data_IF_654513163873
#
_entry.id   IF_654513163873
#
_cell.length_a   1.000
_cell.length_b   1.000
_cell.length_c   1.000
_cell.angle_alpha   90.00
_cell.angle_beta   90.00
_cell.angle_gamma   90.00
#
_symmetry.space_group_name_H-M   'P 1'
#
loop_
_entity.id
_entity.type
_entity.pdbx_description
1 polymer ?
#
# COMPACT_ATOMS: atom_id res chain seq x y z
N UNK A 1 -41.83 -34.79 -39.58
CA UNK A 1 -40.13 -34.95 -39.43
C UNK A 1 -39.58 -33.95 -38.20
N UNK A 2 -39.81 -35.25 -36.88
CA UNK A 2 -40.18 -34.19 -35.78
C UNK A 2 -39.29 -35.25 -34.88
N UNK A 3 -38.29 -34.75 -34.06
CA UNK A 3 -37.25 -35.67 -33.49
C UNK A 3 -35.71 -35.75 -33.48
N UNK A 4 -35.03 -34.48 -33.39
CA UNK A 4 -33.67 -34.06 -33.76
C UNK A 4 -33.30 -32.51 -32.53
N UNK A 5 -34.04 -32.38 -31.68
CA UNK A 5 -34.13 -31.51 -30.83
C UNK A 5 -34.21 -31.61 -29.24
N UNK A 6 -34.51 -32.94 -28.60
CA UNK A 6 -35.21 -33.00 -27.11
C UNK A 6 -33.70 -33.86 -26.23
N UNK A 7 -32.74 -34.18 -27.35
CA UNK A 7 -31.64 -34.89 -26.66
C UNK A 7 -30.41 -34.71 -25.66
N UNK A 8 -30.46 -33.23 -25.70
CA UNK A 8 -29.63 -32.44 -25.02
C UNK A 8 -29.35 -31.71 -23.72
N UNK A 9 -31.08 -31.95 -23.03
CA UNK A 9 -30.88 -31.44 -22.18
C UNK A 9 -31.02 -32.49 -20.63
N UNK A 10 -30.59 -33.83 -21.15
CA UNK A 10 -30.23 -34.97 -19.66
C UNK A 10 -29.03 -35.14 -19.92
N UNK A 11 -27.82 -33.86 -20.15
CA UNK A 11 -26.17 -34.99 -19.81
C UNK A 11 -25.64 -33.63 -19.23
N UNK A 12 -25.66 -33.07 -18.42
CA UNK A 12 -24.91 -32.15 -17.59
C UNK A 12 -25.67 -32.39 -16.30
N UNK A 13 -25.17 -33.09 -15.36
CA UNK A 13 -25.31 -33.18 -14.04
C UNK A 13 -25.43 -31.69 -13.39
N UNK A 14 -26.58 -31.26 -13.06
CA UNK A 14 -26.25 -30.28 -11.77
C UNK A 14 -24.78 -30.18 -10.79
N UNK A 15 -23.91 -29.22 -11.36
CA UNK A 15 -22.77 -29.07 -10.41
C UNK A 15 -22.91 -28.31 -9.26
N UNK A 16 -23.32 -29.17 -8.47
CA UNK A 16 -23.65 -29.19 -6.88
C UNK A 16 -21.85 -28.78 -6.53
N UNK A 17 -21.78 -27.60 -6.76
CA UNK A 17 -20.22 -27.05 -5.90
C UNK A 17 -19.86 -27.84 -4.68
N UNK A 18 -19.18 -28.43 -4.22
CA UNK A 18 -19.07 -28.54 -3.06
C UNK A 18 -19.00 -27.47 -2.22
N UNK A 19 -19.54 -27.96 -0.85
CA UNK A 19 -19.48 -27.12 -0.15
C UNK A 19 -18.46 -27.25 0.76
N UNK A 20 -17.20 -26.19 0.22
CA UNK A 20 -15.31 -26.78 0.69
C UNK A 20 -15.47 -25.32 1.86
N UNK A 21 -15.82 -26.02 2.98
CA UNK A 21 -15.82 -25.00 4.84
C UNK A 21 -15.23 -23.60 4.51
N UNK A 22 -15.22 -22.90 4.71
CA UNK A 22 -14.40 -21.48 5.60
C UNK A 22 -13.00 -21.10 4.52
N UNK A 23 -12.03 -21.40 4.75
CA UNK A 23 -10.64 -21.80 4.51
C UNK A 23 -10.10 -22.08 3.09
N UNK A 24 -11.03 -22.73 2.87
CA UNK A 24 -10.43 -23.49 1.60
C UNK A 24 -11.52 -23.23 0.19
N UNK A 25 -12.73 -21.96 0.82
CA UNK A 25 -13.27 -21.43 -0.24
C UNK A 25 -12.68 -20.06 -0.51
N UNK A 26 -12.03 -19.49 0.66
CA UNK A 26 -11.18 -18.33 0.50
C UNK A 26 -9.71 -18.78 -0.46
N UNK A 27 -9.45 -20.09 -0.54
CA UNK A 27 -7.91 -20.15 -0.55
C UNK A 27 -8.68 -20.86 -2.37
N UNK A 28 -9.80 -21.06 -2.63
CA UNK A 28 -9.78 -21.11 -3.89
C UNK A 28 -10.61 -19.75 -5.05
N UNK A 29 -10.87 -18.83 -3.76
CA UNK A 29 -11.50 -17.67 -4.75
C UNK A 29 -10.46 -16.44 -4.90
N UNK A 30 -8.72 -16.95 -4.07
CA UNK A 30 -7.91 -16.19 -4.44
C UNK A 30 -6.73 -16.83 -5.56
N UNK A 31 -6.95 -18.06 -5.78
CA UNK A 31 -6.72 -18.70 -6.78
C UNK A 31 -7.26 -18.68 -7.95
N UNK A 32 -8.44 -18.62 -8.26
CA UNK A 32 -9.11 -18.48 -9.48
C UNK A 32 -9.12 -16.74 -10.08
N UNK A 33 -9.30 -16.01 -8.83
CA UNK A 33 -8.40 -14.71 -9.29
C UNK A 33 -7.36 -14.67 -10.14
N UNK A 34 -6.35 -15.28 -9.51
CA UNK A 34 -5.07 -15.27 -9.94
C UNK A 34 -4.97 -15.85 -11.46
N UNK A 35 -5.82 -16.61 -11.89
CA UNK A 35 -5.94 -17.12 -12.90
C UNK A 35 -6.52 -16.09 -13.83
N UNK A 36 -7.70 -15.67 -13.71
CA UNK A 36 -8.84 -15.04 -13.95
C UNK A 36 -8.36 -13.83 -14.89
N UNK A 37 -7.55 -13.29 -13.90
CA UNK A 37 -7.04 -11.83 -13.79
C UNK A 37 -5.46 -11.86 -14.58
N UNK A 38 -4.68 -12.91 -14.77
CA UNK A 38 -3.71 -13.06 -15.01
C UNK A 38 -2.52 -13.07 -14.17
N UNK A 39 -2.66 -12.65 -13.41
CA UNK A 39 -1.85 -12.01 -12.18
C UNK A 39 -0.42 -13.72 -11.98
N UNK A 40 0.63 -12.67 -12.10
CA UNK A 40 1.79 -13.62 -11.90
C UNK A 40 2.20 -14.05 -10.59
N UNK A 41 2.00 -13.58 -9.87
CA UNK A 41 2.13 -13.76 -8.40
C UNK A 41 1.76 -12.91 -7.40
N UNK A 42 0.77 -13.21 -6.16
CA UNK A 42 0.19 -13.16 -5.08
C UNK A 42 0.35 -13.11 -3.73
N UNK A 43 0.58 -12.66 -2.55
CA UNK A 43 0.89 -12.97 -1.77
C UNK A 43 0.13 -12.55 -0.67
N UNK A 44 -0.50 -13.12 0.45
CA UNK A 44 -1.97 -13.03 0.78
C UNK A 44 -1.36 -13.20 2.28
N UNK A 45 -1.51 -12.70 3.23
CA UNK A 45 -2.02 -12.69 4.90
C UNK A 45 -3.43 -12.18 5.19
N UNK A 46 -3.62 -12.73 6.13
CA UNK A 46 -4.94 -12.49 7.08
C UNK A 46 -5.04 -13.15 8.55
N UNK A 47 -5.32 -11.68 9.44
CA UNK A 47 -5.23 -12.23 10.69
C UNK A 47 -6.54 -11.71 11.21
N UNK A 48 -7.14 -12.44 11.88
CA UNK A 48 -8.35 -12.12 12.73
C UNK A 48 -8.54 -12.32 14.24
N UNK A 49 -9.03 -11.61 15.35
CA UNK A 49 -8.65 -11.85 16.66
C UNK A 49 -7.11 -12.43 16.66
N UNK A 50 -6.18 -12.15 16.76
CA UNK A 50 -4.51 -12.39 16.40
C UNK A 50 -4.86 -13.97 16.66
N UNK A 51 -5.65 -14.52 15.20
CA UNK A 51 -4.88 -15.66 14.76
C UNK A 51 -5.34 -15.57 13.24
N UNK A 52 -3.61 -16.13 12.60
CA UNK A 52 -3.85 -16.16 10.91
C UNK A 52 -4.85 -17.33 10.43
N UNK A 53 -5.88 -16.69 9.31
CA UNK A 53 -6.78 -17.36 8.93
C UNK A 53 -6.35 -17.71 7.10
N UNK A 54 -5.62 -16.73 6.95
CA UNK A 54 -4.58 -17.36 5.67
C UNK A 54 -3.18 -16.97 5.31
N UNK A 55 -2.21 -17.62 5.06
CA UNK A 55 -0.82 -16.67 5.06
C UNK A 55 -0.25 -17.69 3.91
N UNK A 56 -0.21 -17.53 2.31
CA UNK A 56 -0.44 -18.22 1.44
C UNK A 56 0.39 -17.10 -0.01
N UNK A 57 1.13 -17.84 -0.37
CA UNK A 57 1.51 -17.49 -1.80
C UNK A 57 0.98 -18.05 -3.23
N UNK A 58 0.46 -17.48 -4.14
CA UNK A 58 -0.39 -17.78 -5.29
C UNK A 58 0.61 -17.62 -6.65
N UNK A 59 0.53 -18.48 -7.86
CA UNK A 59 1.85 -18.09 -8.81
C UNK A 59 3.33 -17.83 -8.29
N UNK A 60 3.82 -17.50 -8.69
CA UNK A 60 5.11 -16.94 -9.51
C UNK A 60 5.93 -16.13 -8.70
N UNK A 61 7.11 -15.46 -8.34
CA UNK A 61 7.70 -14.66 -7.87
C UNK A 61 8.53 -14.18 -9.21
N UNK A 62 8.67 -14.77 -9.94
CA UNK A 62 9.29 -15.08 -11.33
C UNK A 62 8.75 -15.98 -12.38
N UNK A 63 8.37 -15.54 -13.41
CA UNK A 63 8.10 -15.97 -14.72
C UNK A 63 8.78 -16.71 -15.60
N UNK A 64 10.10 -17.10 -15.11
CA UNK A 64 10.80 -17.27 -15.71
C UNK A 64 11.81 -18.18 -15.25
N UNK A 65 12.37 -18.05 -13.74
CA UNK A 65 12.71 -19.37 -12.76
C UNK A 65 11.72 -19.83 -12.10
N UNK A 66 10.30 -19.51 -12.59
CA UNK A 66 8.62 -20.36 -11.87
C UNK A 66 9.09 -20.70 -10.15
N UNK A 67 10.17 -20.05 -9.76
CA UNK A 67 9.61 -20.17 -8.12
C UNK A 67 8.77 -19.59 -7.60
N UNK A 68 7.78 -20.13 -6.60
CA UNK A 68 6.50 -20.06 -5.98
C UNK A 68 6.62 -18.61 -5.01
N UNK A 69 5.23 -17.74 -5.28
CA UNK A 69 5.26 -16.64 -4.15
C UNK A 69 5.49 -17.31 -2.67
N UNK A 70 6.14 -16.84 -1.59
CA UNK A 70 5.98 -17.29 -0.68
C UNK A 70 5.68 -16.40 0.10
N UNK A 71 4.73 -15.98 1.46
CA UNK A 71 4.54 -14.87 2.03
C UNK A 71 5.07 -13.67 3.13
N UNK A 72 6.35 -15.22 3.29
CA UNK A 72 7.01 -14.74 4.22
C UNK A 72 8.45 -14.00 3.75
N UNK A 73 8.77 -14.53 2.78
CA UNK A 73 10.37 -14.73 2.08
C UNK A 73 9.88 -13.39 0.89
N UNK A 74 9.03 -13.92 -0.19
CA UNK A 74 8.96 -13.15 -1.43
C UNK A 74 8.85 -12.03 -0.79
N UNK A 75 9.39 -10.74 -1.45
CA UNK A 75 9.53 -9.14 -1.16
C UNK A 75 9.13 -8.76 -2.62
N UNK A 76 8.14 -7.89 -2.15
CA UNK A 76 7.03 -7.00 -3.05
C UNK A 76 7.37 -5.72 -2.92
N UNK A 77 7.14 -4.61 -4.13
CA UNK A 77 6.83 -3.41 -4.12
C UNK A 77 5.83 -3.29 -3.21
N UNK A 78 5.14 -2.24 -2.56
CA UNK A 78 4.24 -2.04 -1.63
C UNK A 78 3.68 -1.03 -2.11
N UNK A 79 4.12 -0.48 -3.19
CA UNK A 79 3.41 0.67 -3.21
C UNK A 79 2.74 1.63 -2.50
N UNK A 80 1.58 2.29 -2.52
CA UNK A 80 1.36 3.43 -1.46
C UNK A 80 0.89 3.20 -0.23
N UNK A 81 0.93 1.93 0.01
CA UNK A 81 1.16 1.10 1.94
C UNK A 81 2.22 1.17 2.65
N UNK A 82 3.13 2.00 1.44
CA UNK A 82 4.44 3.16 2.10
C UNK A 82 4.02 4.70 3.05
N UNK A 83 2.88 4.60 2.26
CA UNK A 83 2.22 6.26 3.09
C UNK A 83 1.89 5.80 4.75
N UNK A 84 1.22 4.55 4.81
CA UNK A 84 0.93 4.35 6.11
C UNK A 84 2.08 4.27 7.22
N UNK A 85 3.41 3.67 6.12
CA UNK A 85 4.62 3.37 7.32
C UNK A 85 5.32 5.07 7.38
N UNK A 86 5.18 5.89 6.29
CA UNK A 86 5.51 7.09 6.52
C UNK A 86 4.18 8.03 7.65
N UNK A 87 2.92 7.62 7.57
CA UNK A 87 2.22 8.77 8.65
C UNK A 87 2.40 7.99 10.26
N UNK A 88 3.33 6.83 10.12
CA UNK A 88 3.77 6.36 11.52
C UNK A 88 5.27 6.92 11.95
N UNK A 89 5.59 7.25 11.65
CA UNK A 89 6.69 7.76 11.25
C UNK A 89 6.53 9.47 11.47
N UNK A 90 5.85 9.91 10.74
CA UNK A 90 5.25 11.64 11.27
C UNK A 90 4.45 11.17 12.48
N UNK A 91 3.79 10.23 13.18
CA UNK A 91 3.30 10.22 14.66
C UNK A 91 4.28 10.09 15.00
N UNK A 92 5.31 9.63 15.26
CA UNK A 92 6.82 8.98 15.96
C UNK A 92 7.40 10.49 15.89
N UNK A 93 7.63 11.59 15.08
CA UNK A 93 8.26 12.99 14.99
C UNK A 93 7.22 14.01 16.16
N UNK A 94 5.60 13.42 16.10
CA UNK A 94 4.87 14.47 16.73
C UNK A 94 4.82 13.82 18.56
N UNK A 95 4.97 12.86 18.52
CA UNK A 95 5.52 12.09 20.21
C UNK A 95 6.73 12.55 20.79
N UNK A 96 7.99 12.60 20.03
CA UNK A 96 9.01 13.12 20.01
C UNK A 96 9.40 14.64 20.15
N UNK A 97 8.46 15.49 19.89
CA UNK A 97 8.25 16.92 20.06
C UNK A 97 9.08 17.69 18.46
N UNK A 98 9.32 16.93 17.19
CA UNK A 98 9.80 17.27 16.39
C UNK A 98 9.15 17.54 15.54
N UNK A 99 8.06 17.43 15.36
CA UNK A 99 7.44 18.11 14.66
C UNK A 99 5.89 18.54 15.11
N UNK A 100 4.90 19.73 14.44
CA UNK A 100 3.47 19.32 14.72
C UNK A 100 3.08 19.09 13.70
N UNK A 101 1.91 18.93 13.60
CA UNK A 101 0.47 18.37 12.61
C UNK A 101 0.49 19.72 11.50
N UNK A 102 0.43 20.52 12.88
CA UNK A 102 -0.07 22.09 11.74
C UNK A 102 0.42 22.95 11.54
N UNK A 103 1.90 22.60 11.96
CA UNK A 103 3.07 23.34 11.62
C UNK A 103 3.49 23.73 10.53
N UNK A 104 3.97 25.24 9.82
CA UNK A 104 4.11 24.97 8.11
C UNK A 104 5.26 24.08 7.93
N UNK A 105 5.23 23.52 6.64
CA UNK A 105 6.14 22.78 6.16
C UNK A 105 7.26 23.12 5.57
N UNK A 106 7.38 25.08 5.78
CA UNK A 106 8.87 25.65 5.50
C UNK A 106 9.59 25.81 6.72
N UNK A 107 8.69 25.32 8.04
CA UNK A 107 9.23 25.61 9.28
C UNK A 107 10.70 24.42 9.13
N UNK A 108 10.31 23.34 8.17
CA UNK A 108 11.39 22.32 8.02
C UNK A 108 11.72 22.50 7.06
N UNK A 109 11.61 22.56 5.85
CA UNK A 109 12.41 22.94 4.52
C UNK A 109 12.35 24.77 4.24
N UNK A 110 12.81 25.62 4.96
CA UNK A 110 13.00 26.77 4.18
C UNK A 110 13.39 27.16 2.50
N UNK A 111 14.28 26.20 2.46
CA UNK A 111 14.45 26.55 1.06
C UNK A 111 13.62 26.06 0.06
N UNK A 112 12.58 25.00 0.25
CA UNK A 112 11.51 24.89 -0.74
C UNK A 112 10.73 26.22 -1.66
N UNK A 113 10.58 26.81 -2.79
CA UNK A 113 10.16 27.67 -3.26
C UNK A 113 8.57 28.16 -2.39
N UNK A 114 8.88 29.37 -1.94
CA UNK A 114 7.70 29.85 -2.10
C UNK A 114 5.99 29.70 -2.22
N UNK A 115 5.18 29.00 -1.84
CA UNK A 115 3.70 29.05 -3.05
C UNK A 115 3.12 30.36 -2.23
N UNK A 116 1.93 30.30 -3.35
CA UNK A 116 1.36 31.59 -3.16
C UNK A 116 0.70 31.21 -1.53
N UNK A 117 0.47 30.05 -1.45
CA UNK A 117 -0.19 29.75 0.01
C UNK A 117 0.62 29.19 0.51
N UNK A 118 0.86 29.26 2.30
CA UNK A 118 1.27 28.29 3.21
C UNK A 118 0.51 26.79 3.19
N UNK A 119 1.03 25.83 3.49
CA UNK A 119 0.68 24.93 3.44
C UNK A 119 1.43 23.69 5.19
N UNK A 120 0.52 23.19 5.66
CA UNK A 120 0.94 22.27 6.90
C UNK A 120 1.58 20.53 6.32
N UNK A 121 1.66 20.81 7.32
CA UNK A 121 2.65 18.53 7.24
C UNK A 121 0.89 18.26 7.32
N UNK A 122 0.14 18.09 8.05
CA UNK A 122 -1.09 17.95 8.21
C UNK A 122 -1.65 17.51 6.56
N UNK A 123 -1.48 19.15 5.85
CA UNK A 123 -2.55 18.88 4.43
C UNK A 123 -1.55 18.21 3.43
N UNK A 124 -0.24 18.05 3.72
CA UNK A 124 0.81 17.34 2.60
C UNK A 124 0.19 15.76 3.09
N UNK A 125 0.46 15.61 4.34
CA UNK A 125 -0.04 13.87 4.99
C UNK A 125 -1.75 13.56 5.02
N UNK A 126 -2.66 14.36 4.11
CA UNK A 126 -3.80 14.33 4.21
C UNK A 126 -4.25 14.66 2.35
N UNK A 127 -3.40 14.64 1.67
CA UNK A 127 -3.38 15.23 0.35
C UNK A 127 -4.57 16.18 -0.02
N UNK A 128 -4.49 17.47 0.46
CA UNK A 128 -5.09 18.63 1.02
C UNK A 128 -4.14 19.90 0.90
N UNK A 129 -3.04 19.89 0.60
CA UNK A 129 -1.55 21.02 0.48
C UNK A 129 -2.00 21.71 -1.13
N UNK A 130 -2.61 20.88 -1.76
CA UNK A 130 -2.97 21.72 -3.19
C UNK A 130 -1.58 21.28 -4.16
N UNK A 131 -0.10 20.34 -4.12
CA UNK A 131 0.36 20.01 -4.59
C UNK A 131 0.06 19.26 -5.65
N UNK A 132 0.39 19.01 -7.28
CA UNK A 132 -0.09 18.64 -8.31
C UNK A 132 0.21 17.36 -8.02
N UNK A 133 -0.01 16.52 -8.95
CA UNK A 133 0.42 14.59 -9.60
C UNK A 133 1.20 14.79 -10.23
N UNK A 134 1.45 13.44 -10.88
CA UNK A 134 2.47 13.36 -12.02
C UNK A 134 1.97 13.56 -12.97
N UNK A 135 2.71 13.99 -14.07
CA UNK A 135 3.17 14.97 -15.43
C UNK A 135 3.50 13.27 -16.45
N UNK A 136 3.07 13.08 -17.34
CA UNK A 136 4.13 12.70 -18.89
C UNK A 136 4.47 11.42 -17.99
N UNK A 137 5.84 10.59 -17.73
CA UNK A 137 6.84 9.69 -17.83
C UNK A 137 7.35 10.27 -15.99
N UNK A 138 7.01 11.23 -15.44
CA UNK A 138 7.07 11.33 -13.77
C UNK A 138 6.90 10.12 -13.03
N UNK A 139 5.45 9.65 -12.84
CA UNK A 139 4.96 8.41 -12.82
C UNK A 139 5.90 6.92 -12.95
N UNK A 140 6.43 6.68 -13.66
CA UNK A 140 7.59 5.84 -14.55
C UNK A 140 8.66 6.39 -14.27
N UNK A 141 9.26 7.07 -14.00
CA UNK A 141 10.62 8.06 -13.65
C UNK A 141 11.76 6.76 -13.12
N UNK A 142 12.49 6.61 -14.02
CA UNK A 142 14.06 5.87 -13.56
C UNK A 142 14.49 7.07 -13.94
N UNK A 143 15.04 7.77 -12.55
CA UNK A 143 16.24 8.57 -11.83
C UNK A 143 16.71 8.89 -10.32
N UNK A 144 18.04 8.31 -10.48
CA UNK A 144 18.73 8.30 -9.33
C UNK A 144 18.50 9.22 -8.24
N UNK A 145 17.40 9.93 -8.16
CA UNK A 145 17.42 10.71 -7.04
C UNK A 145 17.52 11.34 -5.73
N UNK A 146 17.82 11.67 -4.78
CA UNK A 146 18.04 11.64 -3.60
C UNK A 146 16.34 12.09 -3.05
N UNK A 147 15.82 12.04 -2.07
CA UNK A 147 14.33 12.52 -1.80
C UNK A 147 14.61 14.15 -2.07
N UNK A 148 15.96 14.60 -1.20
CA UNK A 148 16.26 16.29 -1.30
C UNK A 148 15.99 16.76 -2.88
N UNK A 149 16.64 16.03 -3.38
CA UNK A 149 16.76 16.23 -5.09
C UNK A 149 15.64 16.46 -6.01
N UNK A 150 14.55 14.72 -5.56
CA UNK A 150 13.77 14.82 -6.55
C UNK A 150 12.37 15.73 -6.59
N UNK A 151 12.30 16.94 -5.14
CA UNK A 151 11.37 18.54 -5.29
C UNK A 151 11.88 19.18 -6.47
N UNK A 152 13.21 19.08 -7.38
CA UNK A 152 13.47 19.59 -8.57
C UNK A 152 12.20 19.29 -9.91
N UNK A 153 11.88 18.21 -9.87
CA UNK A 153 10.61 17.63 -10.87
C UNK A 153 9.36 18.69 -10.41
N UNK A 154 9.15 19.15 -9.64
CA UNK A 154 8.13 19.87 -8.94
C UNK A 154 7.75 21.19 -8.22
N UNK A 155 9.02 21.73 -7.76
CA UNK A 155 8.94 22.40 -6.93
C UNK A 155 8.97 23.98 -7.07
N UNK A 156 8.55 24.26 -8.70
CA UNK A 156 8.53 25.50 -9.34
C UNK A 156 7.37 25.36 -10.11
N UNK A 157 6.44 24.02 -9.87
CA UNK A 157 4.56 24.35 -10.14
C UNK A 157 3.54 25.06 -9.20
N UNK A 158 2.74 25.67 -9.79
CA UNK A 158 2.07 26.14 -8.92
C UNK A 158 1.07 25.41 -8.03
N UNK A 159 0.47 25.90 -7.28
CA UNK A 159 -0.32 24.72 -6.03
C UNK A 159 -1.65 24.71 -7.10
N UNK A 160 -2.81 23.66 -7.31
CA UNK A 160 -3.45 23.32 -8.10
C UNK A 160 -4.85 23.78 -7.14
N UNK A 161 -4.80 24.18 -5.78
CA UNK A 161 -6.02 24.81 -5.36
C UNK A 161 -5.42 25.55 -3.94
N UNK A 162 -6.30 26.11 -3.28
CA UNK A 162 -5.76 27.00 -1.84
C UNK A 162 -6.06 25.40 -1.10
N UNK A 163 -4.83 25.16 0.09
CA UNK A 163 -4.54 24.63 0.92
C UNK A 163 -5.97 24.10 1.57
N UNK A 164 -6.43 23.34 1.95
CA UNK A 164 -7.62 22.91 2.96
C UNK A 164 -8.89 22.65 1.64
N UNK A 165 -8.92 23.73 1.17
CA UNK A 165 -10.01 23.83 -0.18
C UNK A 165 -10.22 22.61 -1.20
N UNK A 166 -9.39 21.89 -1.17
CA UNK A 166 -9.32 20.90 -2.14
C UNK A 166 -8.63 19.13 -1.58
N UNK A 167 -9.10 18.20 -2.55
CA UNK A 167 -8.48 17.22 -2.52
C UNK A 167 -8.21 16.10 -3.49
N UNK A 168 -6.47 16.39 -3.44
CA UNK A 168 -5.99 15.72 -5.33
C UNK A 168 -4.90 14.61 -4.28
N UNK A 169 -5.37 13.57 -4.04
CA UNK A 169 -4.50 12.45 -4.17
C UNK A 169 -3.14 12.16 -4.87
N UNK A 170 -2.22 12.19 -4.39
CA UNK A 170 -0.76 12.05 -5.10
C UNK A 170 0.49 11.63 -4.10
N UNK A 171 1.57 11.38 -4.85
CA UNK A 171 2.27 10.96 -3.90
C UNK A 171 3.29 11.78 -3.93
N UNK A 172 3.66 13.50 -4.68
CA UNK A 172 4.48 13.93 -4.34
C UNK A 172 4.33 15.14 -2.94
N UNK A 173 2.98 15.29 -2.75
CA UNK A 173 2.75 15.38 -1.02
C UNK A 173 3.41 14.20 0.12
N UNK A 174 3.43 13.34 -0.31
CA UNK A 174 4.49 12.35 0.53
C UNK A 174 5.93 12.19 0.35
N UNK A 175 6.28 12.55 -0.82
CA UNK A 175 7.63 13.12 -0.86
C UNK A 175 8.27 14.27 -0.29
N UNK A 176 7.51 15.31 -0.26
CA UNK A 176 7.74 16.46 0.34
C UNK A 176 7.26 16.17 1.89
N UNK A 177 6.51 15.11 2.86
CA UNK A 177 6.38 14.61 3.64
C UNK A 177 7.99 13.87 4.05
N UNK A 178 8.00 13.19 3.40
CA UNK A 178 9.49 12.56 3.81
C UNK A 178 11.00 13.49 4.12
N UNK A 179 10.92 13.92 3.35
CA UNK A 179 11.61 15.58 3.36
C UNK A 179 11.60 16.24 4.70
N UNK A 180 10.27 16.72 4.46
CA UNK A 180 10.53 17.48 6.26
C UNK A 180 10.53 16.25 7.22
N UNK A 181 10.33 15.04 7.69
CA UNK A 181 10.56 14.14 8.43
C UNK A 181 12.17 14.46 8.69
N UNK A 182 13.09 14.16 7.14
CA UNK A 182 14.48 14.33 6.97
C UNK A 182 15.42 15.47 7.63
N UNK A 183 14.63 16.69 7.34
CA UNK A 183 15.79 17.53 7.50
C UNK A 183 15.16 18.19 9.13
N UNK A 184 14.08 17.69 9.72
CA UNK A 184 13.54 18.63 11.02
C UNK A 184 14.00 17.18 12.36
N UNK A 185 14.34 15.36 11.67
CA UNK A 185 14.94 14.68 12.45
C UNK A 185 16.66 14.88 12.19
N UNK A 186 17.36 15.69 11.12
CA UNK A 186 18.60 15.53 10.73
C UNK A 186 18.88 14.04 10.73
N UNK A 187 18.29 13.08 10.35
CA UNK A 187 18.62 11.65 9.56
C UNK A 187 17.98 11.63 8.39
N UNK A 188 18.18 10.55 7.39
CA UNK A 188 18.21 10.36 6.52
C UNK A 188 16.97 9.53 6.80
N UNK A 189 15.97 9.90 6.00
CA UNK A 189 14.28 9.18 5.61
C UNK A 189 14.38 7.84 5.99
N UNK A 190 14.97 7.08 5.19
CA UNK A 190 15.33 6.01 5.79
C UNK A 190 15.45 4.97 7.15
N UNK A 191 16.53 5.79 7.42
CA UNK A 191 17.19 5.17 8.60
C UNK A 191 16.31 6.00 9.97
N UNK A 192 15.78 7.01 9.70
CA UNK A 192 14.28 7.56 10.49
C UNK A 192 13.33 6.47 10.79
N UNK A 193 12.91 6.31 9.41
CA UNK A 193 11.77 5.25 9.34
C UNK A 193 12.27 3.67 9.90
N UNK A 194 13.57 3.10 9.83
CA UNK A 194 14.02 1.78 10.13
C UNK A 194 13.94 2.37 11.48
N UNK A 195 14.56 2.74 12.57
CA UNK A 195 14.96 2.91 14.06
C UNK A 195 13.44 3.09 14.50
N UNK A 196 12.67 4.31 14.09
CA UNK A 196 11.58 4.50 15.01
C UNK A 196 9.96 3.96 14.42
N UNK A 197 10.00 3.12 13.12
CA UNK A 197 8.94 1.88 13.05
C UNK A 197 9.52 0.58 12.61
N UNK A 198 10.29 0.69 11.91
CA UNK A 198 10.56 -0.73 10.89
C UNK A 198 10.88 -1.93 12.27
N UNK A 199 11.87 -1.44 13.06
CA UNK A 199 12.07 -2.49 14.16
C UNK A 199 11.35 -2.50 15.20
N UNK A 200 11.30 -1.11 15.98
CA UNK A 200 9.95 -1.52 16.61
C UNK A 200 8.82 -2.77 15.88
N UNK A 201 8.75 -2.50 15.20
CA UNK A 201 7.24 -3.22 14.61
C UNK A 201 8.18 -4.76 14.27
N UNK A 202 9.24 -4.95 14.21
CA UNK A 202 9.89 -6.32 14.01
C UNK A 202 9.77 -6.97 12.10
N UNK A 203 9.62 -5.57 11.62
CA UNK A 203 9.29 -5.53 10.04
C UNK A 203 10.78 -5.75 9.43
N UNK A 204 11.97 -7.06 9.82
CA UNK A 204 12.72 -6.92 9.08
C UNK A 204 13.05 -7.21 7.66
N UNK A 205 12.07 -7.86 6.75
CA UNK A 205 11.89 -8.33 5.46
C UNK A 205 11.27 -6.95 4.77
N UNK A 206 11.44 -5.35 5.42
CA UNK A 206 10.70 -4.26 4.83
C UNK A 206 12.27 -3.57 4.49
N UNK A 207 11.87 -3.19 2.95
CA UNK A 207 13.47 -2.82 2.05
C UNK A 207 13.28 -1.44 1.82
N UNK A 208 14.30 -0.76 2.04
CA UNK A 208 14.13 0.49 0.21
C UNK A 208 15.14 -0.11 -0.97
N UNK A 209 14.39 0.51 -2.02
CA UNK A 209 15.17 -0.13 -3.12
C UNK A 209 16.95 -0.19 -3.15
N UNK A 210 17.58 0.83 -2.22
CA UNK A 210 18.92 0.76 -2.58
C UNK A 210 19.00 -0.77 -1.57
N UNK A 211 18.57 -0.70 -0.42
CA UNK A 211 18.68 -2.46 0.47
C UNK A 211 18.73 -3.47 -0.71
N UNK A 212 17.49 -3.30 -1.43
CA UNK A 212 17.29 -4.82 -2.26
C UNK A 212 18.49 -4.63 -3.33
N UNK A 213 18.90 -3.76 -4.21
CA UNK A 213 19.81 -3.50 -4.78
C UNK A 213 21.33 -4.30 -4.12
N UNK A 214 21.25 -4.43 -3.14
CA UNK A 214 22.75 -4.81 -2.61
C UNK A 214 22.74 -5.87 -1.49
N UNK A 215 22.94 -7.31 -2.24
CA UNK A 215 22.47 -8.37 -1.05
C UNK A 215 22.66 -8.35 -0.05
N UNK A 216 23.97 -7.73 0.31
CA UNK A 216 24.53 -7.90 1.89
C UNK A 216 23.41 -7.38 2.63
N UNK A 217 22.41 -6.70 2.35
CA UNK A 217 21.22 -6.18 3.62
C UNK A 217 19.94 -7.57 3.29
N UNK A 218 20.20 -8.45 2.59
CA UNK A 218 18.98 -9.38 2.63
C UNK A 218 19.57 -10.69 3.34
N UNK A 219 19.06 -11.65 3.80
CA UNK A 219 19.00 -12.98 3.92
C UNK A 219 19.01 -14.06 3.02
N UNK A 220 19.76 -14.86 3.06
CA UNK A 220 19.82 -16.00 1.78
C UNK A 220 18.33 -16.51 1.46
N UNK A 221 17.73 -16.30 2.31
CA UNK A 221 16.14 -17.18 2.05
C UNK A 221 15.09 -16.23 1.73
N UNK A 222 15.67 -15.05 1.65
CA UNK A 222 14.63 -13.54 1.30
C UNK A 222 14.78 -13.72 -0.30
N UNK A 223 13.42 -13.71 -1.75
CA UNK A 223 13.79 -13.38 -2.65
C UNK A 223 13.05 -12.30 -3.16
N UNK A 224 13.75 -11.23 -4.14
CA UNK A 224 12.16 -10.21 -4.90
C UNK A 224 11.93 -10.64 -6.02
N UNK A 225 10.50 -10.18 -5.73
CA UNK A 225 9.72 -11.01 -6.65
C UNK A 225 9.53 -9.84 -8.06
N UNK A 226 10.05 -10.70 -9.36
CA UNK A 226 9.97 -9.94 -10.69
C UNK A 226 8.87 -8.76 -10.40
N UNK A 227 8.64 -7.80 -11.25
CA UNK A 227 7.91 -7.13 -11.82
C UNK A 227 7.06 -6.98 -13.31
N UNK A 228 6.12 -7.08 -12.81
CA UNK A 228 5.39 -7.18 -14.39
C UNK A 228 4.30 -6.19 -15.02
N UNK A 229 3.98 -6.07 -16.04
CA UNK A 229 2.61 -5.44 -16.23
C UNK A 229 1.83 -5.81 -17.56
N UNK A 230 0.92 -6.13 -17.34
CA UNK A 230 -0.14 -6.91 -18.54
C UNK A 230 -0.36 -5.64 -19.62
N UNK A 231 0.17 -6.33 -20.85
CA UNK A 231 -0.17 -6.13 -22.00
C UNK A 231 -1.40 -7.15 -22.94
N UNK A 232 -2.59 -6.39 -22.78
CA UNK A 232 -4.08 -7.07 -23.07
C UNK A 232 -3.65 -8.56 -21.77
N UNK A 233 -3.79 -9.78 -21.98
CA UNK A 233 -3.84 -10.71 -21.21
C UNK A 233 -2.94 -11.67 -20.44
N UNK A 234 -1.67 -11.12 -20.98
CA UNK A 234 -0.31 -11.55 -21.05
C UNK A 234 0.88 -10.39 -20.30
N UNK A 235 1.51 -11.10 -19.15
CA UNK A 235 2.17 -10.63 -18.66
C UNK A 235 3.31 -10.19 -19.36
N UNK A 236 4.19 -9.08 -18.73
CA UNK A 236 5.56 -8.81 -19.77
C UNK A 236 6.15 -7.97 -18.48
N UNK A 237 7.53 -7.72 -18.22
CA UNK A 237 8.46 -7.31 -17.54
C UNK A 237 8.02 -5.67 -17.68
N UNK A 238 7.51 -5.42 -16.26
CA UNK A 238 7.85 -3.71 -16.18
C UNK A 238 8.85 -3.43 -16.52
N UNK A 239 8.57 -1.87 -17.53
CA UNK A 239 9.76 -0.85 -17.18
C UNK A 239 10.47 -0.66 -15.75
N UNK A 240 12.02 -0.64 -16.25
CA UNK A 240 12.30 -0.53 -15.08
C UNK A 240 11.94 1.37 -14.52
N UNK A 241 12.32 1.24 -12.88
CA UNK A 241 11.78 2.59 -12.64
C UNK A 241 12.88 3.03 -11.11
N UNK A 242 13.27 3.87 -10.95
CA UNK A 242 13.86 4.34 -9.17
C UNK A 242 12.80 5.11 -8.75
N UNK A 243 12.35 4.39 -7.59
CA UNK A 243 11.52 4.21 -6.09
C UNK A 243 11.98 5.19 -5.39
N UNK A 244 13.34 5.05 -4.68
CA UNK A 244 13.97 5.78 -4.12
C UNK A 244 13.78 6.83 -3.66
N UNK A 245 13.62 8.09 -4.41
CA UNK A 245 13.30 9.50 -3.83
C UNK A 245 11.75 9.49 -3.36
N UNK A 246 10.76 8.00 -3.87
CA UNK A 246 9.09 8.08 -3.35
C UNK A 246 9.43 7.12 -2.34
N UNK A 247 10.50 6.91 -1.38
CA UNK A 247 9.99 6.25 -0.42
C UNK A 247 9.03 6.59 0.31
N UNK A 248 8.83 7.35 1.09
CA UNK A 248 7.81 8.13 1.82
C UNK A 248 6.12 8.01 0.91
N UNK A 249 5.94 7.88 -0.26
CA UNK A 249 5.10 7.63 -0.80
C UNK A 249 4.20 6.69 -1.49
N UNK A 250 5.82 5.93 -1.81
CA UNK A 250 5.42 4.41 -3.37
C UNK A 250 6.90 3.38 -2.98
N UNK A 251 7.70 3.83 -2.20
CA UNK A 251 8.78 3.29 -2.82
C UNK A 251 9.74 1.85 -2.06
N UNK A 252 8.90 1.95 -0.58
CA UNK A 252 9.20 0.11 0.07
C UNK A 252 8.77 -0.60 -0.78
N UNK A 253 9.81 -1.74 0.10
CA UNK A 253 9.54 -2.87 -0.34
C UNK A 253 9.28 -4.14 0.45
N UNK A 254 8.38 -5.12 0.48
CA UNK A 254 8.24 -5.60 1.67
C UNK A 254 7.81 -6.57 1.69
N UNK A 255 6.79 -7.49 2.48
CA UNK A 255 6.26 -9.37 2.73
C UNK A 255 5.16 -8.96 3.05
N UNK A 256 3.93 -9.91 2.76
CA UNK A 256 2.67 -9.37 3.45
C UNK A 256 2.72 -10.06 4.62
N UNK A 257 3.90 -10.63 5.21
CA UNK A 257 4.03 -11.03 6.92
C UNK A 257 4.49 -9.50 7.46
N UNK A 258 5.18 -8.55 7.09
CA UNK A 258 5.45 -7.74 7.81
C UNK A 258 4.50 -6.62 7.54
N UNK A 259 3.53 -6.89 6.78
CA UNK A 259 2.86 -5.73 6.39
C UNK A 259 1.59 -5.95 7.52
N UNK A 260 1.15 -7.49 7.85
CA UNK A 260 0.06 -7.92 9.17
C UNK A 260 1.10 -7.38 10.54
N UNK A 261 2.60 -7.57 10.46
CA UNK A 261 2.81 -7.25 12.20
C UNK A 261 2.38 -5.68 12.60
N UNK A 262 2.63 -4.27 11.02
CA UNK A 262 1.89 -2.80 11.05
C UNK A 262 0.38 -2.84 11.66
N UNK A 263 -0.35 -3.68 10.68
CA UNK A 263 -1.84 -4.09 10.89
C UNK A 263 -1.83 -4.70 12.48
N UNK A 264 -0.95 -4.90 12.72
CA UNK A 264 -1.96 -5.81 14.14
C UNK A 264 -1.11 -4.38 15.71
N UNK A 265 0.00 -4.36 14.97
CA UNK A 265 0.09 -2.83 15.88
C UNK A 265 -0.46 -1.77 15.92
N UNK A 266 -1.32 -1.64 14.47
CA UNK A 266 -2.26 -0.36 14.59
C UNK A 266 -3.61 -0.71 15.53
N UNK A 267 -3.98 -2.09 15.16
CA UNK A 267 -5.08 -2.65 16.15
C UNK A 267 -4.25 -2.81 17.85
N UNK A 268 -3.61 -2.89 18.13
CA UNK A 268 -3.06 -3.17 19.78
C UNK A 268 -2.56 -2.24 20.39
N UNK A 269 -2.61 -0.60 19.17
CA UNK A 269 -2.49 0.57 19.97
C UNK A 269 -0.93 0.59 20.51
N UNK A 270 -0.19 -0.41 19.61
CA UNK A 270 1.52 -0.53 20.87
C UNK A 270 2.80 0.08 20.26
N UNK A 271 2.67 1.11 18.91
CA UNK A 271 3.72 2.04 18.78
C UNK A 271 3.59 2.73 19.02
N UNK A 272 2.27 3.85 18.83
CA UNK A 272 2.25 5.00 19.19
C UNK A 272 1.03 5.16 19.94
N UNK A 273 0.97 6.19 20.94
CA UNK A 273 0.24 6.38 21.87
C UNK A 273 -1.12 6.43 21.00
N UNK A 274 -2.40 6.25 21.87
CA UNK A 274 -3.88 6.09 21.38
C UNK A 274 -4.12 7.71 20.91
N UNK A 275 -4.11 8.88 21.50
CA UNK A 275 -4.01 9.94 20.56
C UNK A 275 -3.84 10.43 19.24
N UNK A 276 -2.19 9.37 19.21
CA UNK A 276 -1.71 9.87 18.22
C UNK A 276 -2.08 8.65 16.91
N UNK A 277 -2.91 7.84 17.55
CA UNK A 277 -3.35 7.20 16.33
C UNK A 277 -4.71 8.03 16.12
N UNK A 278 -5.36 8.33 16.81
CA UNK A 278 -6.85 9.01 16.80
C UNK A 278 -6.56 10.76 15.52
N UNK A 279 -5.54 11.39 15.39
CA UNK A 279 -5.18 12.14 14.82
C UNK A 279 -4.89 11.36 13.29
N UNK A 280 -4.07 10.37 13.26
CA UNK A 280 -3.49 9.44 12.15
C UNK A 280 -5.05 8.92 11.26
N UNK A 281 -5.66 8.62 12.08
CA UNK A 281 -6.94 8.24 11.51
C UNK A 281 -7.91 8.58 11.28
N UNK A 282 -8.21 9.95 11.87
CA UNK A 282 -9.18 11.08 11.71
C UNK A 282 -8.92 11.23 10.32
N UNK A 283 -10.29 11.14 9.87
CA UNK A 283 -10.65 11.61 8.00
C UNK A 283 -10.84 12.87 8.15
N UNK A 284 -10.05 13.27 7.38
CA UNK A 284 -9.74 14.82 6.72
C UNK A 284 -11.24 15.50 5.76
N UNK A 285 -11.53 16.54 6.27
CA UNK A 285 -12.76 17.39 5.65
C UNK A 285 -12.43 18.23 4.56
N UNK A 286 -13.10 18.76 3.47
CA UNK A 286 -13.08 19.49 2.45
C UNK A 286 -14.07 20.34 2.73
N UNK A 287 -14.35 21.44 2.63
CA UNK A 287 -15.94 22.18 2.59
C UNK A 287 -16.88 21.07 3.35
N UNK A 288 -16.75 20.76 4.40
CA UNK A 288 -17.68 20.11 5.01
C UNK A 288 -17.80 18.54 4.79
N UNK A 289 -17.17 18.07 3.65
CA UNK A 289 -17.29 16.91 3.08
C UNK A 289 -16.17 16.04 3.64
N UNK A 290 -16.11 14.72 4.31
CA UNK A 290 -14.76 13.92 4.27
C UNK A 290 -14.53 13.44 3.21
N UNK A 291 -13.30 13.78 3.08
CA UNK A 291 -12.13 13.23 1.91
C UNK A 291 -11.75 11.38 1.96
N UNK A 292 -12.12 10.87 3.08
CA UNK A 292 -12.08 9.14 2.91
C UNK A 292 -10.52 8.99 3.49
N UNK A 293 -9.47 10.36 4.04
CA UNK A 293 -8.08 10.25 3.93
C UNK A 293 -7.86 10.60 5.21
N UNK A 294 -6.95 10.37 6.05
CA UNK A 294 -6.15 10.64 7.62
C UNK A 294 -4.70 11.05 7.05
N UNK A 295 -4.06 10.93 7.88
CA UNK A 295 -2.64 10.89 7.61
C UNK A 295 -1.64 10.04 7.19
N UNK A 296 -1.75 9.96 6.41
CA UNK A 296 -0.89 8.90 5.22
C UNK A 296 -1.89 7.58 5.43
N UNK A 297 -3.12 7.49 5.91
CA UNK A 297 -3.96 6.37 5.71
C UNK A 297 -5.57 6.60 4.69
N UNK A 298 -5.85 5.46 4.15
CA UNK A 298 -7.43 5.72 3.60
C UNK A 298 -7.97 5.77 5.13
N UNK A 299 -9.01 6.27 5.53
CA UNK A 299 -9.71 6.19 6.23
C UNK A 299 -11.47 5.97 5.94
N UNK A 300 -11.74 4.90 5.31
CA UNK A 300 -12.29 4.86 4.12
C UNK A 300 -13.67 3.54 4.60
N UNK A 301 -14.43 3.25 4.12
CA UNK A 301 -15.25 1.92 3.95
C UNK A 301 -15.43 0.85 2.76
N UNK A 302 -15.57 -0.54 3.13
CA UNK A 302 -15.21 -1.36 2.14
C UNK A 302 -16.52 -1.67 1.45
N UNK A 303 -17.38 -2.60 0.27
CA UNK A 303 -18.66 -2.55 -0.27
C UNK A 303 -19.44 -2.67 0.48
N UNK A 304 -19.45 -3.25 1.75
CA UNK A 304 -20.27 -3.63 2.73
C UNK A 304 -20.75 -2.55 3.84
N UNK A 305 -19.47 -1.33 3.73
CA UNK A 305 -19.68 -0.54 4.55
C UNK A 305 -18.96 -0.51 6.32
N UNK A 306 -18.15 -1.63 6.13
CA UNK A 306 -17.14 -1.67 6.95
C UNK A 306 -16.06 -0.99 7.22
N UNK A 307 -15.82 -0.32 8.21
CA UNK A 307 -14.98 0.61 8.70
C UNK A 307 -13.27 0.03 8.20
N UNK A 308 -12.58 0.39 7.48
CA UNK A 308 -11.17 0.46 7.97
C UNK A 308 -10.24 1.66 7.53
N UNK A 309 -8.88 1.09 8.20
CA UNK A 309 -8.04 2.07 7.84
C UNK A 309 -6.47 1.46 7.26
N UNK A 310 -6.18 2.08 6.39
CA UNK A 310 -5.06 1.29 5.18
C UNK A 310 -4.53 2.24 4.30
N UNK A 311 -4.38 1.41 3.02
CA UNK A 311 -4.01 1.78 1.48
C UNK A 311 -4.29 0.78 0.55
N UNK A 312 -5.01 1.00 -0.37
CA UNK A 312 -4.38 0.28 -1.86
C UNK A 312 -3.55 1.50 -2.51
N UNK A 313 -2.39 0.41 -3.11
CA UNK A 313 -1.29 0.31 -3.62
C UNK A 313 -1.58 0.28 -5.35
N UNK A 314 -0.80 1.43 -6.26
CA UNK A 314 -0.67 1.00 -7.37
C UNK A 314 0.63 1.30 -7.62
N UNK A 315 1.42 0.74 -8.21
CA UNK A 315 2.75 1.22 -8.53
C UNK A 315 3.52 0.60 -9.91
N UNK A 316 4.12 1.42 -10.60
CA UNK A 316 4.97 0.00 -11.67
C UNK A 316 5.02 -1.07 -11.09
N UNK A 317 5.05 -2.16 -11.49
CA UNK A 317 4.88 -3.87 -11.47
C UNK A 317 4.58 -4.21 -9.76
N UNK A 318 3.22 -3.64 -9.79
CA UNK A 318 2.71 -3.18 -8.52
C UNK A 318 1.46 -2.98 -8.37
N UNK A 319 0.56 -3.96 -7.13
CA UNK A 319 -0.62 -3.88 -6.81
C UNK A 319 -1.06 -4.01 -5.68
N UNK A 320 -1.18 -3.60 -4.79
CA UNK A 320 -1.80 -3.72 -2.99
C UNK A 320 -2.21 -3.35 -2.28
N UNK A 321 -3.30 -4.23 -1.71
CA UNK A 321 -4.25 -4.21 -0.47
C UNK A 321 -3.60 -3.84 1.09
N UNK A 322 -3.74 -3.41 1.76
CA UNK A 322 -3.40 -3.08 3.63
C UNK A 322 -4.69 -2.55 3.79
N UNK A 323 -5.34 -3.24 4.71
CA UNK A 323 -6.62 -2.91 5.10
C UNK A 323 -6.73 -3.24 6.95
N UNK A 324 -6.62 -2.76 8.11
CA UNK A 324 -7.42 -2.65 9.55
C UNK A 324 -8.80 -2.46 9.36
N UNK A 325 -9.39 -3.04 10.13
CA UNK A 325 -10.69 -3.58 10.19
C UNK A 325 -10.61 -3.19 11.53
N UNK A 326 -10.77 -2.32 12.38
CA UNK A 326 -10.64 -2.19 14.25
C UNK A 326 -11.45 -2.88 14.81
N UNK A 327 -13.00 -2.73 14.03
CA UNK A 327 -14.48 -3.23 14.62
C UNK A 327 -14.43 -4.90 14.72
N UNK A 328 -14.11 -5.15 14.04
CA UNK A 328 -13.79 -6.85 13.38
C UNK A 328 -12.67 -7.41 14.18
N UNK A 329 -11.46 -6.59 14.59
CA UNK A 329 -10.22 -6.96 14.70
C UNK A 329 -9.30 -7.78 13.55
N UNK A 330 -9.67 -7.27 12.49
CA UNK A 330 -8.97 -8.30 10.80
C UNK A 330 -8.25 -7.11 10.42
N UNK A 331 -6.85 -7.70 10.44
CA UNK A 331 -5.66 -6.97 9.00
C UNK A 331 -5.46 -8.21 7.84
N UNK A 332 -5.59 -7.37 6.84
CA UNK A 332 -5.53 -7.82 5.48
C UNK A 332 -3.92 -7.37 4.64
N UNK A 333 -3.15 -8.40 4.58
CA UNK A 333 -2.35 -7.58 3.08
C UNK A 333 -2.34 -8.39 2.10
N UNK A 334 -2.63 -7.62 0.87
CA UNK A 334 -2.28 -8.41 -0.25
C UNK A 334 -0.95 -7.60 -1.33
N UNK A 335 -0.24 -8.42 -1.62
CA UNK A 335 0.61 -7.47 -2.76
C UNK A 335 1.15 -8.74 -3.86
N UNK A 336 1.07 -7.87 -4.58
CA UNK A 336 0.35 -8.37 -6.00
C UNK A 336 2.01 -7.86 -6.80
N UNK A 337 2.70 -8.55 -7.43
CA UNK A 337 3.85 -8.34 -8.72
C UNK A 337 3.29 -7.96 -10.16
N UNK A 338 2.05 -7.53 -10.08
CA UNK A 338 1.65 -6.45 -11.61
C UNK A 338 0.91 -5.16 -11.00
N UNK A 339 1.22 -4.22 -12.27
CA UNK A 339 1.16 -3.03 -12.66
C UNK A 339 -0.63 -3.59 -12.69
N UNK A 340 -1.32 -2.80 -11.54
CA UNK A 340 -3.07 -2.50 -12.21
C UNK A 340 -3.80 -3.73 -12.49
N UNK A 341 -3.70 -5.47 -12.12
CA UNK A 341 -4.09 -6.35 -12.71
C UNK A 341 -5.69 -6.00 -12.86
N UNK A 342 -6.61 -5.25 -12.72
CA UNK A 342 -7.64 -4.90 -12.40
C UNK A 342 -8.22 -6.24 -11.73
N UNK A 343 -7.67 -6.47 -10.48
CA UNK A 343 -8.08 -7.47 -9.66
C UNK A 343 -8.97 -6.54 -8.94
N UNK A 344 -9.29 -5.23 -8.67
CA UNK A 344 -9.71 -4.69 -7.24
C UNK A 344 -11.02 -5.56 -7.07
N UNK A 345 -12.31 -5.69 -7.62
CA UNK A 345 -13.85 -6.02 -7.57
C UNK A 345 -13.57 -7.74 -7.36
N UNK A 346 -12.90 -8.12 -7.66
CA UNK A 346 -12.33 -9.92 -7.50
C UNK A 346 -12.21 -10.27 -5.41
N UNK A 347 -10.42 -9.07 -5.96
CA UNK A 347 -10.12 -8.91 -4.14
C UNK A 347 -11.36 -8.63 -2.74
N UNK A 348 -12.50 -7.56 -3.49
CA UNK A 348 -13.43 -6.89 -2.69
C UNK A 348 -14.36 -8.41 -2.40
N UNK A 349 -14.95 -8.79 -3.09
CA UNK A 349 -15.82 -10.22 -3.39
C UNK A 349 -14.95 -11.20 -2.15
N UNK A 350 -13.74 -11.33 -2.44
CA UNK A 350 -12.95 -12.23 -1.60
C UNK A 350 -12.51 -12.08 -0.02
N UNK A 351 -12.40 -10.42 0.08
CA UNK A 351 -12.84 -9.73 1.30
C UNK A 351 -13.93 -9.81 1.99
N UNK A 352 -14.70 -9.51 1.20
CA UNK A 352 -16.27 -10.08 2.04
C UNK A 352 -16.53 -11.13 2.51
N UNK A 353 -15.98 -12.07 2.00
CA UNK A 353 -15.94 -13.40 2.70
C UNK A 353 -15.31 -14.02 3.88
N UNK A 354 -14.02 -13.09 4.28
CA UNK A 354 -13.61 -13.43 5.77
C UNK A 354 -14.45 -12.64 6.54
N UNK A 355 -15.66 -12.08 6.45
CA UNK A 355 -15.95 -11.47 7.49
C UNK A 355 -17.62 -12.18 7.75
N UNK A 356 -17.64 -13.24 7.10
CA UNK A 356 -18.95 -14.73 7.37
C UNK A 356 -18.44 -15.54 8.71
N UNK A 357 -19.30 -15.35 9.48
CA UNK A 357 -19.62 -16.20 10.58
C UNK A 357 -18.83 -17.77 10.52
N UNK A 358 -18.52 -18.75 9.19
CA UNK A 358 -18.51 -19.80 8.76
C UNK A 358 -17.14 -20.02 8.56
N UNK A 359 -15.98 -19.18 9.06
CA UNK A 359 -14.84 -19.61 8.32
C UNK A 359 -14.06 -20.03 9.73
#
# INVERSE_FOLDING_TARGET
MSGWFDFLKYLLPDRVAPKVKGSSQLDLMFQNLVEEARIPGMSICIVKDDKTILEKGYGFESLETRNQVNSRSTVFRIASISKCITGLALGKMVEEGLMDWDASFYDFVPYYPKKKFDFTIRQLASHTAGIRGYRGKEFALNQPYAIKESIEVFKNDPLVFEPGKGYLYNSFDSVLLSLAIQEASSMAFEEYVKEKVLIPLQMANTYTPKEVENSSFMDDDISVADFYTLKGKTPKKAITVNNQYKLGGGGYLSTCSDIIKMGQSILNGNLLKEETYKQLFAAQNVNGQSVYYGLGFQVSQDIEGRHYVGHVGNSVGAYTNFFVYPDEKVVISILINCTDPKAQGGLDEAIKQIFNKNL
#
